data_IF_529162495703
#
_entry.id   IF_529162495703
#
_cell.length_a   1.000
_cell.length_b   1.000
_cell.length_c   1.000
_cell.angle_alpha   90.00
_cell.angle_beta   90.00
_cell.angle_gamma   90.00
#
_symmetry.space_group_name_H-M   'P 1'
#
loop_
_entity.id
_entity.type
_entity.pdbx_description
1 polymer ?
#
# COMPACT_ATOMS: atom_id res chain seq x y z
N UNK A 1 15.35 15.84 -4.67
CA UNK A 1 15.63 15.37 -5.19
C UNK A 1 14.42 15.33 -6.77
N UNK A 2 14.19 15.89 -8.01
CA UNK A 2 13.65 15.54 -9.04
C UNK A 2 13.74 14.81 -10.07
N UNK A 3 12.73 14.07 -10.24
CA UNK A 3 12.39 13.44 -11.68
C UNK A 3 13.11 11.99 -11.72
N UNK A 4 12.01 11.16 -12.03
CA UNK A 4 12.27 9.61 -12.38
C UNK A 4 10.82 8.16 -12.07
N UNK A 5 9.72 8.69 -11.63
CA UNK A 5 8.71 8.15 -10.87
C UNK A 5 7.69 8.26 -11.72
N UNK A 6 7.32 8.66 -12.78
CA UNK A 6 6.29 9.54 -13.79
C UNK A 6 5.51 7.97 -14.53
N UNK A 7 6.09 6.84 -14.02
CA UNK A 7 5.51 6.13 -14.40
C UNK A 7 4.62 4.95 -13.12
N UNK A 8 4.97 5.83 -11.94
CA UNK A 8 4.36 5.09 -11.05
C UNK A 8 2.08 5.33 -10.98
N UNK A 9 1.70 3.80 -11.26
CA UNK A 9 0.27 3.69 -11.66
C UNK A 9 -0.49 4.58 -10.42
N UNK A 10 0.07 4.10 -9.04
CA UNK A 10 -0.50 4.29 -7.75
C UNK A 10 0.94 4.80 -7.05
N UNK A 11 1.25 5.67 -5.74
CA UNK A 11 1.45 6.61 -5.07
C UNK A 11 1.12 6.86 -4.13
N UNK A 12 1.37 6.39 -2.79
CA UNK A 12 0.06 7.10 -1.45
C UNK A 12 1.23 7.23 -0.32
N UNK A 13 1.90 8.46 0.27
CA UNK A 13 3.16 8.94 0.87
C UNK A 13 2.28 9.75 2.08
N UNK A 14 2.60 9.46 3.10
CA UNK A 14 2.43 9.91 4.57
C UNK A 14 3.73 10.00 5.65
N UNK A 15 3.64 11.01 6.37
CA UNK A 15 4.39 10.77 7.47
C UNK A 15 3.92 10.85 8.66
N UNK A 16 4.94 9.01 9.07
CA UNK A 16 4.98 8.71 10.29
C UNK A 16 6.19 8.36 11.15
N UNK A 17 5.89 8.12 11.94
CA UNK A 17 7.23 7.23 12.49
C UNK A 17 6.83 5.27 12.75
N UNK A 18 7.71 4.78 12.19
CA UNK A 18 7.58 3.22 12.01
C UNK A 18 7.88 2.36 13.47
N UNK A 19 8.28 3.24 14.40
CA UNK A 19 8.19 2.46 15.79
C UNK A 19 8.06 3.46 16.53
N UNK A 20 7.63 3.49 18.06
CA UNK A 20 7.28 4.50 18.95
C UNK A 20 8.58 5.14 19.48
N UNK A 21 8.77 6.55 19.61
CA UNK A 21 10.25 7.31 19.72
C UNK A 21 10.87 7.15 18.88
N UNK A 22 10.35 6.66 17.62
CA UNK A 22 11.49 7.14 16.83
C UNK A 22 11.22 8.37 15.73
N UNK A 23 12.10 8.93 15.01
CA UNK A 23 11.61 10.01 14.27
C UNK A 23 10.90 9.90 13.13
N UNK A 24 9.73 10.91 12.77
CA UNK A 24 8.73 10.77 11.88
C UNK A 24 9.84 11.09 9.77
N UNK A 25 9.38 9.82 9.42
CA UNK A 25 10.21 9.51 8.24
C UNK A 25 9.15 9.85 7.05
N UNK A 26 9.62 10.05 5.90
CA UNK A 26 8.72 10.37 4.45
C UNK A 26 8.07 8.52 4.55
N UNK A 27 7.26 8.07 4.65
CA UNK A 27 6.93 6.99 4.54
C UNK A 27 5.64 6.90 3.15
N UNK A 28 6.14 5.67 2.21
CA UNK A 28 4.82 5.37 1.48
C UNK A 28 4.84 3.84 0.70
N UNK A 29 3.79 3.58 -0.07
CA UNK A 29 3.30 2.47 -0.72
C UNK A 29 2.92 2.99 -2.25
N UNK A 30 3.35 2.29 -3.31
CA UNK A 30 3.43 2.11 -4.53
C UNK A 30 2.89 0.68 -5.34
N UNK A 31 2.46 1.00 -6.24
CA UNK A 31 1.91 0.33 -6.76
C UNK A 31 2.61 0.68 -8.34
N UNK A 32 2.93 -0.05 -9.30
CA UNK A 32 3.81 0.23 -10.65
C UNK A 32 3.99 -0.97 -11.45
N UNK A 33 3.90 -0.83 -12.56
CA UNK A 33 4.03 -1.51 -13.90
C UNK A 33 5.73 -1.50 -14.41
N UNK A 34 6.23 -2.66 -14.96
CA UNK A 34 7.50 -1.81 -15.79
C UNK A 34 6.80 -2.18 -17.30
N UNK A 35 7.63 -1.20 -18.21
CA UNK A 35 6.81 -1.25 -19.71
C UNK A 35 6.26 -2.86 -20.17
N UNK A 36 7.21 -3.59 -20.20
CA UNK A 36 7.34 -4.77 -20.59
C UNK A 36 7.83 -6.35 -19.49
N UNK A 37 7.20 -5.50 -18.22
CA UNK A 37 7.75 -6.37 -16.71
C UNK A 37 6.39 -6.85 -16.10
N UNK A 38 6.69 -7.07 -14.94
CA UNK A 38 5.97 -7.72 -13.60
C UNK A 38 4.89 -6.07 -13.67
N UNK A 39 4.22 -6.41 -12.36
CA UNK A 39 3.75 -5.48 -11.68
C UNK A 39 4.47 -5.57 -9.95
N UNK A 40 4.57 -4.26 -9.65
CA UNK A 40 6.04 -4.16 -8.18
C UNK A 40 4.40 -3.82 -7.56
N UNK A 41 4.87 -3.98 -6.01
CA UNK A 41 4.70 -3.19 -4.87
C UNK A 41 5.95 -2.85 -4.40
N UNK A 42 6.05 -1.42 -4.65
CA UNK A 42 7.26 -1.01 -3.67
C UNK A 42 6.86 0.06 -2.50
N UNK A 43 6.91 -0.26 -1.13
CA UNK A 43 7.13 0.55 -0.10
C UNK A 43 8.08 0.65 1.43
N UNK A 44 8.51 1.67 1.49
CA UNK A 44 9.34 2.19 2.22
C UNK A 44 9.47 0.96 3.52
N UNK A 45 9.19 0.19 3.93
CA UNK A 45 9.23 -0.83 4.84
C UNK A 45 9.33 -2.17 3.83
N UNK A 46 9.10 -2.44 2.70
CA UNK A 46 9.56 -3.61 2.04
C UNK A 46 10.96 -3.71 0.85
N UNK A 47 10.58 -2.22 0.32
CA UNK A 47 11.47 -1.94 -0.56
C UNK A 47 10.19 -2.36 -1.57
N UNK A 48 11.00 -2.71 -3.05
CA UNK A 48 10.34 -3.39 -3.84
C UNK A 48 10.01 -4.66 -4.45
N UNK A 49 9.20 -5.70 -4.38
CA UNK A 49 8.90 -6.60 -4.33
C UNK A 49 7.55 -6.92 -5.67
N UNK A 50 7.57 -8.33 -6.16
CA UNK A 50 6.79 -8.87 -7.13
C UNK A 50 5.13 -8.59 -6.83
N UNK A 51 3.88 -7.57 -7.40
CA UNK A 51 2.73 -7.86 -6.93
C UNK A 51 1.99 -8.65 -7.78
N UNK A 52 1.92 -10.48 -6.57
CA UNK A 52 1.29 -11.29 -6.93
C UNK A 52 -0.14 -10.93 -7.04
N UNK A 53 -0.41 -12.15 -7.89
CA UNK A 53 -1.68 -11.25 -9.16
C UNK A 53 -1.61 -10.49 -10.13
N UNK A 54 -0.74 -9.28 -10.22
CA UNK A 54 -0.56 -8.93 -11.42
C UNK A 54 -1.43 -7.60 -11.73
N UNK A 55 -1.88 -7.41 -12.88
CA UNK A 55 -2.71 -6.16 -13.35
C UNK A 55 -4.31 -6.20 -12.98
N UNK A 56 -5.21 -7.78 -12.85
CA UNK A 56 -5.71 -8.11 -12.09
C UNK A 56 -5.83 -7.65 -10.53
N UNK A 57 -4.77 -7.99 -9.65
CA UNK A 57 -4.89 -7.45 -8.36
C UNK A 57 -4.79 -6.31 -8.44
N UNK A 58 -4.15 -5.27 -8.98
CA UNK A 58 -3.75 -3.34 -8.92
C UNK A 58 -5.32 -3.17 -9.16
N UNK A 59 -5.82 -3.80 -10.66
CA UNK A 59 -7.13 -3.12 -11.05
C UNK A 59 -8.20 -3.52 -9.48
N UNK A 60 -8.29 -4.35 -9.29
CA UNK A 60 -9.28 -5.00 -8.10
C UNK A 60 -9.14 -3.48 -6.91
N UNK A 61 -8.05 -3.43 -7.10
CA UNK A 61 -7.31 -2.38 -5.62
C UNK A 61 -7.53 -1.23 -6.04
N UNK A 62 -7.11 -0.92 -7.37
CA UNK A 62 -7.98 0.33 -7.81
C UNK A 62 -9.57 0.83 -7.49
N UNK A 63 -10.35 -0.01 -8.40
CA UNK A 63 -11.64 -0.39 -8.08
C UNK A 63 -12.26 -0.58 -6.68
N UNK A 64 -11.35 -0.73 -5.71
CA UNK A 64 -11.75 -0.73 -3.91
C UNK A 64 -11.53 0.56 -3.91
N UNK A 65 -10.90 1.00 -4.03
CA UNK A 65 -10.07 2.38 -3.43
C UNK A 65 -11.40 3.58 -3.93
N UNK A 66 -11.60 3.42 -5.49
CA UNK A 66 -12.80 4.30 -6.46
C UNK A 66 -14.46 3.92 -5.35
N UNK A 67 -14.85 2.86 -4.91
CA UNK A 67 -16.18 2.61 -4.46
C UNK A 67 -16.16 3.66 -3.77
N UNK A 68 -17.45 4.06 -4.27
CA UNK A 68 -18.33 4.91 -3.52
C UNK A 68 -18.51 4.72 -1.76
N UNK A 69 -18.20 5.32 -1.18
CA UNK A 69 -17.52 5.72 0.71
C UNK A 69 -19.02 5.68 0.68
N UNK A 70 -19.45 4.33 2.04
CA UNK A 70 -20.69 4.12 2.74
C UNK A 70 -20.91 5.87 3.45
N UNK A 71 -22.27 6.38 3.85
CA UNK A 71 -23.09 7.24 4.67
C UNK A 71 -22.40 6.85 5.98
N UNK A 72 -21.51 7.84 6.77
CA UNK A 72 -21.50 7.49 8.09
C UNK A 72 -20.25 7.32 8.14
N UNK A 73 -20.22 6.64 9.44
CA UNK A 73 -18.96 5.66 9.49
C UNK A 73 -18.38 4.79 9.03
N UNK A 74 -17.56 4.15 8.32
CA UNK A 74 -17.15 3.40 8.03
C UNK A 74 -15.52 2.34 8.06
N UNK A 75 -14.86 1.06 8.13
CA UNK A 75 -13.69 0.83 7.83
C UNK A 75 -13.91 0.35 6.58
N UNK A 76 -13.23 -0.22 5.79
CA UNK A 76 -12.70 -1.20 4.86
C UNK A 76 -11.58 -2.13 4.66
N UNK A 77 -11.38 -3.20 4.20
CA UNK A 77 -10.19 -3.58 4.03
C UNK A 77 -9.80 -3.77 2.63
N UNK A 78 -8.76 -4.20 2.08
CA UNK A 78 -8.00 -5.02 1.14
C UNK A 78 -6.43 -5.56 1.23
N UNK A 79 -6.74 -6.57 1.23
CA UNK A 79 -5.62 -8.13 1.28
C UNK A 79 -4.53 -7.64 -0.04
N UNK A 80 -3.63 -6.56 0.05
CA UNK A 80 -3.06 -6.26 -1.33
C UNK A 80 -1.62 -7.56 -1.60
N UNK A 81 -1.15 -7.95 -0.57
CA UNK A 81 -0.22 -9.31 -0.47
C UNK A 81 -0.38 -10.17 0.75
N UNK A 82 -0.98 -11.34 0.09
CA UNK A 82 -1.36 -12.40 1.09
C UNK A 82 -0.58 -13.83 1.39
N UNK A 83 0.45 -13.69 2.84
CA UNK A 83 1.27 -14.62 2.59
C UNK A 83 2.25 -15.14 1.89
N UNK A 84 2.60 -14.33 1.13
CA UNK A 84 3.67 -14.79 0.02
C UNK A 84 4.90 -14.51 0.34
N UNK A 85 5.85 -15.45 -0.24
CA UNK A 85 7.34 -15.64 -0.01
C UNK A 85 7.92 -14.24 -0.64
N UNK A 86 8.69 -13.71 -0.57
CA UNK A 86 9.27 -12.39 -0.84
C UNK A 86 10.37 -12.87 -1.47
N UNK A 87 11.37 -12.57 -2.68
CA UNK A 87 12.62 -12.33 -3.12
C UNK A 87 13.25 -11.50 -3.89
N UNK A 88 13.98 -11.30 -3.86
CA UNK A 88 15.18 -10.04 -4.48
C UNK A 88 15.03 -8.68 -3.40
N UNK A 89 13.76 -8.55 -2.05
CA UNK A 89 13.76 -6.99 -1.77
C UNK A 89 14.86 -6.63 -1.34
N UNK A 90 15.35 -5.82 -1.08
CA UNK A 90 16.43 -5.36 -0.89
C UNK A 90 16.48 -4.79 0.54
N UNK A 91 15.27 -5.23 1.78
CA UNK A 91 14.77 -5.22 2.97
C UNK A 91 14.40 -5.80 3.38
N UNK A 92 13.77 -7.51 2.90
CA UNK A 92 13.29 -8.51 3.67
C UNK A 92 14.86 -9.60 3.00
N UNK A 93 14.50 -10.66 4.24
CA UNK A 93 15.30 -12.14 3.77
C UNK A 93 14.64 -12.31 2.72
N UNK A 94 15.21 -13.21 1.87
CA UNK A 94 14.64 -14.31 1.25
C UNK A 94 13.62 -15.18 1.39
N UNK A 95 12.58 -15.28 0.99
CA UNK A 95 11.57 -16.75 1.10
C UNK A 95 10.77 -15.72 2.68
N UNK A 96 10.95 -14.58 3.28
CA UNK A 96 10.10 -13.80 4.21
C UNK A 96 8.57 -14.22 3.72
N UNK A 97 7.55 -14.58 4.63
CA UNK A 97 6.25 -14.40 3.91
C UNK A 97 5.98 -13.29 4.66
N UNK A 98 5.11 -12.42 3.49
CA UNK A 98 4.45 -10.76 3.86
C UNK A 98 3.01 -10.83 3.59
N UNK A 99 2.86 -10.21 4.38
CA UNK A 99 0.87 -9.83 4.46
C UNK A 99 1.01 -8.66 4.33
N UNK A 100 0.18 -7.68 3.33
CA UNK A 100 -0.05 -6.48 3.12
C UNK A 100 -1.39 -5.53 2.83
N UNK A 101 -2.03 -5.46 4.03
CA UNK A 101 -3.48 -5.04 4.45
C UNK A 101 -3.79 -3.52 4.44
N UNK A 102 -4.72 -2.95 3.26
CA UNK A 102 -4.77 -1.23 2.95
C UNK A 102 -6.62 -1.66 3.69
N UNK A 103 -6.45 -0.19 4.73
CA UNK A 103 -7.54 -0.18 5.59
C UNK A 103 -7.89 1.37 4.87
N UNK A 104 -9.31 1.74 4.64
CA UNK A 104 -10.11 2.60 4.08
C UNK A 104 -11.33 3.08 4.95
N UNK A 105 -10.89 4.11 5.99
CA UNK A 105 -11.79 3.90 6.86
C UNK A 105 -12.29 5.98 6.82
N UNK A 106 -13.18 6.09 7.89
CA UNK A 106 -14.06 7.36 8.41
C UNK A 106 -14.65 6.91 9.50
N UNK A 107 -14.49 7.74 10.99
CA UNK A 107 -14.64 7.66 11.92
C UNK A 107 -15.97 8.05 12.10
N UNK A 108 -16.38 9.74 11.72
CA UNK A 108 -17.70 10.25 11.51
C UNK A 108 -18.05 10.45 10.35
N UNK A 109 -19.35 11.03 10.28
CA UNK A 109 -20.49 11.12 8.95
C UNK A 109 -19.61 12.36 8.46
N UNK A 110 -19.55 12.31 7.60
CA UNK A 110 -19.39 13.89 6.42
C UNK A 110 -17.80 14.31 7.30
N UNK A 111 -17.41 13.15 8.24
CA UNK A 111 -15.40 13.73 8.18
C UNK A 111 -14.53 12.94 7.56
N UNK A 112 -13.32 13.73 7.59
CA UNK A 112 -12.52 13.05 6.48
C UNK A 112 -12.01 11.40 6.41
N UNK A 113 -12.06 10.84 5.28
CA UNK A 113 -11.09 9.80 5.34
C UNK A 113 -10.04 9.25 5.46
N UNK A 114 -9.25 8.07 6.13
CA UNK A 114 -8.03 7.79 6.70
C UNK A 114 -8.01 6.86 5.67
N UNK A 115 -6.17 6.38 4.97
CA UNK A 115 -6.08 5.07 4.31
C UNK A 115 -4.72 4.60 5.40
N UNK A 116 -4.74 3.91 6.01
CA UNK A 116 -3.67 3.09 6.81
C UNK A 116 -3.19 1.81 6.09
N UNK A 117 -2.15 1.32 5.76
CA UNK A 117 -1.37 0.56 5.97
C UNK A 117 -0.77 -0.66 6.78
N UNK A 118 -1.42 -2.17 6.96
CA UNK A 118 -0.78 -3.27 7.93
C UNK A 118 0.11 -3.65 7.29
N UNK A 119 0.69 -4.22 8.38
CA UNK A 119 2.29 -4.90 7.70
C UNK A 119 2.38 -6.34 8.86
N UNK A 120 2.17 -7.48 7.94
CA UNK A 120 2.46 -8.42 9.26
C UNK A 120 3.41 -9.75 8.26
N UNK A 121 4.15 -10.74 8.76
CA UNK A 121 4.69 -11.61 8.24
C UNK A 121 5.61 -12.76 9.11
N UNK A 122 6.28 -13.39 8.58
CA UNK A 122 7.29 -14.64 8.96
C UNK A 122 8.47 -14.74 7.89
N UNK A 123 9.22 -14.26 9.19
CA UNK A 123 10.48 -14.58 8.75
C UNK A 123 10.65 -16.32 8.14
N UNK A 124 11.39 -16.45 7.14
CA UNK A 124 12.27 -17.54 7.03
C UNK A 124 12.68 -18.82 8.28
N UNK A 125 12.94 -18.43 9.30
CA UNK A 125 12.43 -18.91 10.39
C UNK A 125 11.80 -18.95 11.32
N UNK A 126 10.66 -18.95 10.70
CA UNK A 126 9.20 -18.97 11.35
C UNK A 126 8.99 -17.83 12.91
N UNK A 127 9.95 -16.79 12.76
CA UNK A 127 9.65 -15.72 13.17
C UNK A 127 8.69 -14.35 13.09
N UNK A 128 7.51 -14.46 13.20
CA UNK A 128 6.12 -13.84 13.33
C UNK A 128 6.65 -12.36 13.35
N UNK A 129 6.50 -11.41 12.63
CA UNK A 129 6.53 -9.62 12.91
C UNK A 129 4.75 -9.11 12.23
N UNK A 130 4.79 -8.15 13.04
CA UNK A 130 3.72 -6.87 12.81
C UNK A 130 4.62 -6.00 12.74
N UNK A 131 4.09 -4.96 11.76
CA UNK A 131 4.62 -3.41 12.33
C UNK A 131 3.27 -3.02 13.62
N UNK A 132 3.73 -2.47 14.66
CA UNK A 132 2.29 -2.70 15.09
C UNK A 132 2.27 -1.10 15.98
N UNK A 133 2.88 -0.69 15.04
CA UNK A 133 2.51 1.17 15.15
C UNK A 133 1.42 1.59 14.10
N UNK A 134 -0.02 1.60 14.66
CA UNK A 134 -0.68 1.83 13.73
C UNK A 134 -0.32 3.48 13.12
N UNK A 135 0.64 3.07 11.21
CA UNK A 135 1.17 4.09 11.20
C UNK A 135 0.17 5.14 10.83
N UNK A 136 0.06 6.27 11.31
CA UNK A 136 -1.24 7.15 11.41
C UNK A 136 -1.27 8.00 10.32
N UNK A 137 -2.00 7.49 9.38
CA UNK A 137 -2.38 8.04 7.90
C UNK A 137 -3.14 8.85 7.85
N UNK A 138 -1.96 9.99 7.42
CA UNK A 138 -3.06 11.56 6.80
C UNK A 138 -4.13 11.09 6.34
N UNK A 139 -5.02 12.08 6.97
CA UNK A 139 -6.36 12.29 6.27
C UNK A 139 -6.27 12.42 4.44
N UNK A 140 -6.98 11.55 3.77
CA UNK A 140 -7.27 10.86 2.53
C UNK A 140 -7.71 12.39 1.73
N UNK A 141 -7.32 12.89 0.58
CA UNK A 141 -7.87 13.75 -0.38
C UNK A 141 -8.61 13.32 -1.12
N UNK A 142 -10.63 12.78 -1.27
CA UNK A 142 -10.54 11.62 -2.02
C UNK A 142 -10.39 11.82 -3.59
N UNK A 143 -10.25 12.98 -3.73
CA UNK A 143 -10.24 13.12 -5.36
C UNK A 143 -8.62 13.11 -5.84
N UNK A 144 -7.71 12.67 -4.84
CA UNK A 144 -6.02 12.75 -4.75
C UNK A 144 -6.09 10.85 -4.98
N UNK A 145 -6.79 10.17 -4.35
CA UNK A 145 -7.30 9.13 -4.10
C UNK A 145 -7.35 8.62 -5.41
N UNK A 146 -9.02 8.94 -5.73
CA UNK A 146 -9.52 8.76 -7.04
C UNK A 146 -8.71 9.39 -8.17
N UNK A 147 -7.71 10.16 -8.31
CA UNK A 147 -7.35 10.33 -9.46
C UNK A 147 -5.67 9.42 -9.53
N UNK A 148 -5.20 8.83 -8.20
CA UNK A 148 -3.89 7.48 -8.26
C UNK A 148 -4.60 6.51 -8.50
N UNK A 149 -5.87 6.27 -8.25
CA UNK A 149 -6.80 4.77 -8.68
C UNK A 149 -7.22 5.23 -10.02
N UNK A 150 -7.34 5.83 -10.46
CA UNK A 150 -7.38 6.18 -12.44
C UNK A 150 -6.64 6.02 -12.89
N UNK A 151 -5.36 6.53 -12.66
CA UNK A 151 -3.99 6.24 -13.16
C UNK A 151 -3.66 4.53 -13.40
N UNK A 152 -4.03 4.32 -11.78
CA UNK A 152 -3.44 2.95 -12.15
C UNK A 152 -3.99 1.66 -12.98
N UNK A 153 -5.51 2.06 -13.20
CA UNK A 153 -6.47 1.37 -14.30
C UNK A 153 -5.82 1.96 -15.68
N UNK A 154 -5.74 3.04 -15.87
CA UNK A 154 -5.31 3.06 -17.22
C UNK A 154 -3.99 2.24 -17.36
N UNK A 155 -2.88 2.09 -16.86
CA UNK A 155 -1.84 1.06 -17.01
C UNK A 155 -1.88 -0.05 -17.14
N UNK A 156 -3.32 -0.62 -17.17
CA UNK A 156 -3.67 -1.39 -17.68
C UNK A 156 -4.38 -1.86 -19.21
N UNK A 157 -4.31 -0.88 -19.58
CA UNK A 157 -4.62 -0.33 -21.31
C UNK A 157 -3.08 -1.06 -21.91
#
# INVERSE_FOLDING_TARGET
MSGEHDQTGFRFGWRGSHYPGRPVEDLWLAINKDPDGPWWLDAYFIGRTTLTGGAPRAAAFAQWLMACPPEGRYEKEFMLVDSEPQSESGRLADGTRLTVEVLLGREEACGPEYLQVLLSGETRNFHAFEVCAPLDCQRVHRAGLEAAAARLLALRA
#
